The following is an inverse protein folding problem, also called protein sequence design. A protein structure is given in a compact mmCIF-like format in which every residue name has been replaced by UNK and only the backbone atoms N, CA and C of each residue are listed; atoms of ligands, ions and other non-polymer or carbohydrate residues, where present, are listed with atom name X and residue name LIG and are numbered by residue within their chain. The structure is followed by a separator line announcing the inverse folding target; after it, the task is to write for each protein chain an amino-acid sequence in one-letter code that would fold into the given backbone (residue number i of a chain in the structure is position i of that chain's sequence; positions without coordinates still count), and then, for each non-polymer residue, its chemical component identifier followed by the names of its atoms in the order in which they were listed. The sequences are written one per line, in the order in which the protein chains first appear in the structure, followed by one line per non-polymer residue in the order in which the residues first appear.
data_IF_780781155660
#
_entry.id   IF_780781155660
#
_cell.length_a   1.000
_cell.length_b   1.000
_cell.length_c   1.000
_cell.angle_alpha   90.00
_cell.angle_beta   90.00
_cell.angle_gamma   90.00
#
_symmetry.space_group_name_H-M   'P 1'
#
loop_
_entity.id
_entity.type
_entity.pdbx_description
1 polymer ?
#
# COMPACT_ATOMS: atom_id res chain seq x y z
N UNK A 1 -6.18 -23.92 2.71
CA UNK A 1 -6.96 -23.24 3.16
C UNK A 1 -7.85 -22.93 1.82
N UNK A 2 -9.39 -23.65 1.15
CA UNK A 2 -9.48 -23.23 -0.05
C UNK A 2 -10.29 -21.98 0.56
N UNK A 3 -9.86 -21.06 -0.09
CA UNK A 3 -10.36 -19.43 -0.04
C UNK A 3 -11.80 -19.26 -1.14
N UNK A 4 -12.62 -20.36 -2.25
CA UNK A 4 -13.46 -20.49 -3.08
C UNK A 4 -13.25 -18.83 -3.77
N UNK A 5 -14.00 -18.25 -4.14
CA UNK A 5 -14.47 -17.63 -5.50
C UNK A 5 -14.00 -16.28 -4.71
N UNK A 6 -12.99 -15.42 -4.82
CA UNK A 6 -12.73 -14.06 -4.40
C UNK A 6 -12.27 -12.82 -5.79
N UNK A 7 -12.48 -11.82 -6.00
CA UNK A 7 -12.42 -11.20 -6.71
C UNK A 7 -10.82 -10.57 -6.03
N UNK A 8 -10.71 -9.95 -4.99
CA UNK A 8 -9.18 -9.65 -4.51
C UNK A 8 -8.88 -10.78 -3.27
N UNK A 9 -7.58 -11.02 -3.35
CA UNK A 9 -6.95 -11.34 -1.88
C UNK A 9 -5.56 -10.72 -1.80
N UNK A 10 -5.74 -9.83 -0.72
CA UNK A 10 -4.75 -9.18 0.12
C UNK A 10 -3.63 -10.64 1.14
N UNK A 11 -2.60 -10.02 1.12
CA UNK A 11 -1.36 -10.79 1.09
C UNK A 11 -0.51 -9.78 1.79
N UNK A 12 -0.64 -9.77 3.29
CA UNK A 12 -0.10 -8.90 4.41
C UNK A 12 1.80 -9.45 4.60
N UNK A 13 2.59 -9.62 4.27
CA UNK A 13 3.75 -9.94 4.05
C UNK A 13 4.77 -9.91 5.38
N UNK A 14 5.32 -10.96 5.61
CA UNK A 14 6.48 -9.99 6.66
C UNK A 14 7.71 -8.97 6.26
N UNK A 15 7.84 -8.23 7.65
CA UNK A 15 8.45 -6.86 6.95
C UNK A 15 9.82 -6.94 6.46
N UNK A 16 10.24 -6.39 5.52
CA UNK A 16 11.72 -6.45 4.80
C UNK A 16 11.93 -6.42 3.76
N UNK A 17 12.90 -7.40 3.63
CA UNK A 17 13.25 -7.64 1.87
C UNK A 17 13.98 -9.28 2.15
N UNK A 18 13.49 -10.11 2.88
CA UNK A 18 14.24 -11.02 2.89
C UNK A 18 13.44 -12.51 2.44
N UNK A 19 13.87 -13.53 2.06
CA UNK A 19 13.19 -15.03 0.95
C UNK A 19 11.81 -15.24 1.07
N UNK A 20 11.53 -15.07 2.45
CA UNK A 20 10.10 -15.30 2.61
C UNK A 20 9.37 -14.65 1.71
N UNK A 21 9.46 -12.85 1.37
CA UNK A 21 8.97 -11.80 0.23
C UNK A 21 9.15 -12.37 -0.96
N UNK A 22 10.30 -12.64 -1.47
CA UNK A 22 11.27 -13.65 -3.13
C UNK A 22 10.02 -14.38 -3.33
N UNK A 23 9.98 -15.49 -1.99
CA UNK A 23 9.40 -16.98 -2.35
C UNK A 23 7.75 -16.58 -2.83
N UNK A 24 6.78 -16.00 -2.26
CA UNK A 24 5.83 -15.03 -2.07
C UNK A 24 5.74 -14.47 -3.64
N UNK A 25 6.60 -13.75 -3.86
CA UNK A 25 6.54 -12.70 -5.45
C UNK A 25 7.13 -13.83 -6.93
N UNK A 26 7.61 -15.29 -6.50
CA UNK A 26 8.07 -16.80 -7.16
C UNK A 26 6.81 -17.37 -7.00
N UNK A 27 5.96 -17.59 -6.29
CA UNK A 27 5.35 -18.87 -6.25
C UNK A 27 3.89 -18.47 -6.68
N UNK A 28 3.42 -17.10 -6.73
CA UNK A 28 2.26 -16.28 -6.48
C UNK A 28 1.97 -15.92 -7.87
N UNK A 29 1.51 -15.17 -8.33
CA UNK A 29 1.06 -14.39 -9.61
C UNK A 29 0.30 -13.19 -9.07
N UNK A 30 1.19 -12.53 -8.38
CA UNK A 30 1.05 -11.41 -7.47
C UNK A 30 0.46 -9.95 -8.52
N UNK A 31 -1.09 -9.75 -8.71
CA UNK A 31 -1.39 -8.37 -9.43
C UNK A 31 -0.50 -7.18 -8.95
N UNK A 32 0.20 -7.04 -7.81
CA UNK A 32 0.68 -6.07 -7.67
C UNK A 32 1.48 -5.87 -6.15
N UNK A 33 2.06 -4.76 -5.96
CA UNK A 33 2.26 -4.73 -4.58
C UNK A 33 2.42 -3.35 -4.40
N UNK A 34 1.81 -3.24 -3.26
CA UNK A 34 1.77 -1.61 -1.91
C UNK A 34 2.97 -1.45 -1.09
N UNK A 35 3.64 -0.63 -0.84
CA UNK A 35 4.69 -0.42 0.13
C UNK A 35 3.80 0.38 1.04
N UNK A 36 4.05 0.38 2.33
CA UNK A 36 3.75 1.37 3.22
C UNK A 36 5.47 1.52 4.01
N UNK A 37 5.53 2.60 4.10
CA UNK A 37 6.27 2.79 5.29
C UNK A 37 6.26 4.35 5.57
N UNK A 38 7.01 4.60 6.78
CA UNK A 38 6.68 6.21 7.53
C UNK A 38 7.97 6.86 6.95
N UNK A 39 7.75 8.29 7.56
CA UNK A 39 7.97 9.44 6.69
C UNK A 39 9.66 9.51 6.78
N UNK A 40 10.52 8.67 8.24
CA UNK A 40 11.70 9.04 8.35
C UNK A 40 12.75 8.31 6.48
N UNK A 41 13.93 9.07 6.41
CA UNK A 41 14.85 8.04 5.66
C UNK A 41 14.84 7.12 5.94
N UNK A 42 15.22 6.75 7.30
CA UNK A 42 15.80 5.15 7.88
C UNK A 42 14.66 3.87 7.67
N UNK A 43 13.34 4.56 7.37
CA UNK A 43 12.13 3.72 6.78
C UNK A 43 12.22 3.38 5.33
N UNK A 44 12.16 4.79 4.53
CA UNK A 44 12.24 4.52 3.62
C UNK A 44 13.51 3.85 2.57
N UNK A 45 14.64 3.61 3.43
CA UNK A 45 15.64 2.87 3.18
C UNK A 45 15.15 1.60 3.01
N UNK A 46 13.99 0.47 3.56
CA UNK A 46 14.02 -0.83 3.44
C UNK A 46 13.00 -0.63 2.29
N UNK A 47 11.51 0.35 2.62
CA UNK A 47 10.48 0.55 1.67
C UNK A 47 11.50 0.37 -0.03
N UNK A 48 12.87 0.84 -0.02
CA UNK A 48 13.35 1.33 -1.66
C UNK A 48 13.79 -0.39 -1.90
N UNK A 49 14.88 -1.25 -0.90
CA UNK A 49 15.00 -2.47 -0.88
C UNK A 49 13.86 -3.11 -1.65
N UNK A 50 12.52 -3.11 -0.84
CA UNK A 50 11.68 -3.73 -1.11
C UNK A 50 11.25 -3.44 -2.86
N UNK A 51 10.79 -2.25 -3.15
CA UNK A 51 10.90 -1.76 -4.49
C UNK A 51 11.95 -2.56 -5.18
N UNK A 52 13.33 -2.83 -4.97
CA UNK A 52 14.18 -2.77 -5.90
C UNK A 52 13.70 -4.58 -6.18
N UNK A 53 12.96 -5.57 -4.87
CA UNK A 53 13.15 -6.74 -5.00
C UNK A 53 11.94 -6.77 -5.84
N UNK A 54 10.97 -6.49 -5.87
CA UNK A 54 9.53 -6.53 -6.62
C UNK A 54 10.21 -6.16 -8.41
N UNK A 55 10.70 -5.04 -8.24
CA UNK A 55 11.06 -5.63 -9.50
C UNK A 55 11.85 -5.96 -10.30
N UNK A 56 12.78 -6.76 -9.80
CA UNK A 56 13.66 -7.75 -10.04
C UNK A 56 12.75 -9.11 -10.29
N UNK A 57 11.52 -9.60 -9.70
CA UNK A 57 10.90 -10.19 -10.32
C UNK A 57 9.38 -9.71 -10.67
N UNK A 58 9.87 -9.21 -11.51
CA UNK A 58 8.45 -8.45 -12.67
C UNK A 58 7.08 -8.31 -11.68
N UNK A 59 7.02 -7.64 -10.72
CA UNK A 59 6.01 -7.38 -9.88
C UNK A 59 5.71 -6.16 -10.30
N UNK A 60 4.52 -5.92 -10.68
CA UNK A 60 4.30 -4.23 -10.19
C UNK A 60 4.17 -3.61 -9.14
N UNK A 61 4.53 -2.22 -9.45
CA UNK A 61 4.53 -1.58 -7.78
C UNK A 61 3.20 -0.70 -8.05
N UNK A 62 1.91 -1.29 -7.46
CA UNK A 62 0.63 -0.63 -7.34
C UNK A 62 0.88 1.15 -6.68
N UNK A 63 1.43 1.18 -5.48
CA UNK A 63 1.99 2.55 -5.18
C UNK A 63 2.59 2.25 -3.54
N UNK A 64 2.75 4.01 -2.90
CA UNK A 64 3.71 4.02 -1.71
C UNK A 64 2.11 4.61 -0.60
N UNK A 65 2.27 4.37 0.47
CA UNK A 65 1.51 4.71 1.35
C UNK A 65 2.49 5.32 2.27
N UNK A 66 2.35 6.41 2.79
CA UNK A 66 2.97 6.65 3.95
C UNK A 66 2.21 6.78 5.07
N UNK A 67 2.57 5.90 5.89
CA UNK A 67 1.88 5.84 7.34
C UNK A 67 2.45 6.25 8.53
N UNK A 68 1.85 6.84 9.61
CA UNK A 68 2.20 8.00 10.74
C UNK A 68 2.83 9.39 10.22
N UNK A 69 1.96 9.71 9.57
CA UNK A 69 2.39 11.01 8.39
C UNK A 69 2.62 12.40 9.30
N UNK A 70 1.77 12.28 10.08
CA UNK A 70 1.28 13.54 10.95
C UNK A 70 0.32 13.11 12.47
N UNK A 71 0.48 14.23 13.29
CA UNK A 71 -0.53 13.49 14.36
C UNK A 71 -1.44 15.21 14.70
N UNK A 72 -2.75 14.81 14.84
CA UNK A 72 -3.19 16.12 15.36
C UNK A 72 -3.02 16.05 16.75
N UNK A 73 -2.99 17.30 17.82
CA UNK A 73 -3.07 16.78 18.73
C UNK A 73 -4.64 16.92 19.56
N UNK A 74 -5.75 16.26 20.15
CA UNK A 74 -6.78 16.20 20.71
C UNK A 74 -7.72 17.53 21.42
N UNK A 75 -6.15 18.05 21.97
CA UNK A 75 -6.50 19.43 23.15
C UNK A 75 -6.45 20.44 21.99
N UNK A 76 -5.21 20.86 21.40
CA UNK A 76 -5.50 21.85 20.71
C UNK A 76 -5.15 21.90 19.23
N UNK A 77 -5.64 21.11 18.43
CA UNK A 77 -5.74 20.36 17.23
C UNK A 77 -4.67 21.09 16.08
N UNK A 78 -3.41 21.09 17.41
CA UNK A 78 -2.05 21.54 16.55
C UNK A 78 -1.42 20.07 15.68
N UNK A 79 -0.89 19.91 14.58
CA UNK A 79 -0.18 19.35 13.51
C UNK A 79 0.98 19.53 13.93
N UNK A 80 1.65 17.43 14.47
CA UNK A 80 2.62 17.89 15.03
C UNK A 80 3.23 16.49 13.47
N UNK A 81 4.59 16.60 13.24
CA UNK A 81 5.00 15.95 11.84
C UNK A 81 6.29 14.81 12.39
N UNK A 82 5.66 14.08 13.97
CA UNK A 82 6.45 13.43 15.04
C UNK A 82 7.93 13.00 14.19
N UNK A 83 7.20 11.82 13.18
CA UNK A 83 8.13 11.06 12.39
C UNK A 83 8.75 11.98 11.29
N UNK A 84 8.97 13.11 11.00
CA UNK A 84 8.94 13.88 9.69
C UNK A 84 7.56 13.51 8.69
N UNK A 85 7.55 14.54 7.68
CA UNK A 85 6.38 14.38 6.48
C UNK A 85 6.87 14.23 5.07
N UNK A 86 5.61 13.42 4.57
CA UNK A 86 6.15 13.37 3.29
C UNK A 86 7.19 12.80 2.54
N UNK A 87 7.98 11.93 3.35
CA UNK A 87 9.03 11.08 2.97
C UNK A 87 8.84 9.97 1.49
N UNK A 88 7.75 9.53 1.80
CA UNK A 88 7.57 8.24 1.65
C UNK A 88 6.57 8.95 0.28
N UNK A 89 6.34 10.50 -0.18
CA UNK A 89 5.72 11.02 -1.45
C UNK A 89 6.93 11.55 -2.11
N UNK A 90 7.85 12.35 -1.69
CA UNK A 90 9.35 12.46 -2.26
C UNK A 90 10.06 11.04 -3.01
N UNK A 91 9.40 10.02 -2.45
CA UNK A 91 10.25 8.82 -2.96
C UNK A 91 9.53 7.85 -3.74
N UNK A 92 7.83 8.02 -3.92
CA UNK A 92 7.47 8.32 -5.00
C UNK A 92 7.15 8.40 -6.52
N UNK A 93 7.23 10.24 -6.29
CA UNK A 93 8.30 10.90 -6.80
C UNK A 93 9.09 10.59 -7.80
N UNK A 94 10.34 10.64 -7.20
CA UNK A 94 11.94 9.92 -7.47
C UNK A 94 11.57 8.50 -8.64
N UNK A 95 10.54 7.45 -7.78
CA UNK A 95 10.72 6.08 -8.53
C UNK A 95 9.40 6.25 -9.21
N UNK A 96 8.73 7.02 -9.69
CA UNK A 96 7.63 7.28 -10.86
C UNK A 96 6.69 6.22 -10.63
N UNK A 97 6.25 6.04 -9.70
CA UNK A 97 5.58 5.55 -8.58
C UNK A 97 3.86 6.11 -8.12
N UNK A 98 3.00 5.72 -8.11
CA UNK A 98 1.92 6.07 -7.70
C UNK A 98 2.29 6.70 -5.89
N UNK A 99 1.74 7.72 -5.36
CA UNK A 99 1.72 8.00 -4.18
C UNK A 99 -0.07 7.53 -3.65
N UNK A 100 -0.52 6.88 -3.13
CA UNK A 100 -1.59 6.10 -2.86
C UNK A 100 -2.60 7.35 -1.68
N UNK A 101 -1.72 7.67 -0.32
CA UNK A 101 -1.80 8.39 0.10
C UNK A 101 -1.23 8.65 1.78
N UNK A 102 -1.93 9.40 3.01
CA UNK A 102 -0.78 9.53 3.80
C UNK A 102 -1.93 9.08 5.08
N UNK A 103 -1.80 8.71 6.24
CA UNK A 103 -2.55 7.84 6.94
C UNK A 103 -1.67 8.58 8.45
N UNK A 104 -2.58 9.69 9.17
CA UNK A 104 -2.18 9.77 10.27
C UNK A 104 -1.73 9.24 11.45
N UNK A 105 -0.64 9.65 12.55
CA UNK A 105 -0.84 8.46 13.35
C UNK A 105 -2.38 9.24 14.76
N UNK A 106 -3.00 8.72 14.54
CA UNK A 106 -4.37 8.22 15.42
C UNK A 106 -5.04 7.50 16.86
N UNK A 107 -5.16 7.86 17.57
CA UNK A 107 -5.37 6.98 18.60
C UNK A 107 -6.40 6.14 18.66
N UNK A 108 -7.61 6.39 17.88
CA UNK A 108 -8.76 5.71 17.46
C UNK A 108 -8.51 4.80 16.30
N UNK A 109 -7.77 5.35 15.48
CA UNK A 109 -6.81 4.37 14.42
C UNK A 109 -6.34 2.91 15.57
N UNK A 110 -5.53 2.91 16.28
CA UNK A 110 -4.81 1.82 17.30
C UNK A 110 -6.03 1.34 17.70
N UNK A 111 -6.53 1.90 18.89
CA UNK A 111 -7.29 1.38 19.90
C UNK A 111 -8.52 0.68 18.96
N UNK A 112 -9.22 0.65 18.04
CA UNK A 112 -10.02 0.08 17.29
C UNK A 112 -9.42 -0.88 16.45
N UNK A 113 -8.52 -1.03 16.34
CA UNK A 113 -7.74 -1.54 15.73
C UNK A 113 -7.02 -3.40 16.36
N UNK A 114 -6.80 -2.61 17.48
CA UNK A 114 -6.51 -3.52 18.59
C UNK A 114 -7.96 -4.36 19.19
N UNK A 115 -8.61 -3.36 19.49
CA UNK A 115 -10.14 -4.09 19.66
C UNK A 115 -11.03 -5.18 18.61
N UNK A 116 -10.24 -5.52 17.34
CA UNK A 116 -10.50 -5.93 16.16
C UNK A 116 -11.98 -5.18 15.48
N UNK A 117 -12.02 -4.03 15.59
CA UNK A 117 -13.22 -3.29 14.55
C UNK A 117 -12.79 -1.93 14.44
N UNK A 118 -11.57 -2.05 13.06
CA UNK A 118 -11.07 -1.03 12.98
C UNK A 118 -11.72 -0.10 12.35
N UNK A 119 -11.76 1.49 12.35
CA UNK A 119 -12.16 3.15 12.29
C UNK A 119 -13.09 2.82 10.86
N UNK A 120 -12.15 1.60 9.63
CA UNK A 120 -13.50 1.88 8.31
C UNK A 120 -14.88 0.97 8.64
N UNK A 121 -14.85 0.46 9.84
CA UNK A 121 -16.09 -0.40 10.66
C UNK A 121 -16.95 0.39 11.61
N UNK A 122 -16.37 0.46 12.32
CA UNK A 122 -16.50 1.03 13.49
C UNK A 122 -16.99 2.30 13.42
N UNK A 123 -16.16 3.44 12.51
CA UNK A 123 -16.29 5.01 12.14
C UNK A 123 -16.87 5.08 10.74
N UNK A 124 -17.41 4.61 10.13
CA UNK A 124 -17.53 4.32 8.26
C UNK A 124 -17.51 5.61 7.68
N UNK A 125 -18.43 6.62 8.45
CA UNK A 125 -18.26 8.02 8.17
C UNK A 125 -17.00 9.34 8.30
N UNK A 126 -16.39 8.69 9.36
CA UNK A 126 -15.03 9.12 9.95
C UNK A 126 -14.10 9.62 8.26
N UNK A 127 -13.31 10.74 9.45
CA UNK A 127 -12.61 11.07 8.35
C UNK A 127 -10.96 9.81 7.68
N UNK A 128 -11.00 9.43 8.93
CA UNK A 128 -9.79 8.38 8.85
C UNK A 128 -10.22 7.14 7.83
N UNK A 129 -11.42 6.57 8.20
CA UNK A 129 -12.58 5.73 7.23
C UNK A 129 -12.27 6.34 5.94
N UNK A 130 -12.15 7.32 5.71
CA UNK A 130 -12.48 8.24 3.97
C UNK A 130 -11.01 7.91 3.37
N UNK A 131 -10.05 8.15 4.37
CA UNK A 131 -8.51 8.16 4.04
C UNK A 131 -8.04 6.66 3.51
N UNK A 132 -8.47 5.72 4.37
CA UNK A 132 -8.50 4.18 3.99
C UNK A 132 -9.19 3.77 2.79
N UNK A 133 -10.40 4.44 2.08
CA UNK A 133 -11.53 4.31 1.11
C UNK A 133 -10.70 4.77 0.07
N UNK A 134 -10.12 5.96 0.28
CA UNK A 134 -9.56 6.65 -1.02
C UNK A 134 -8.07 6.11 -1.26
N UNK A 135 -7.64 5.70 -0.39
CA UNK A 135 -6.29 5.25 -0.31
C UNK A 135 -6.95 3.29 -1.28
N UNK A 136 -7.49 2.66 -1.20
CA UNK A 136 -8.42 1.37 -1.14
C UNK A 136 -8.83 1.99 -2.68
N UNK A 137 -9.39 2.86 -3.03
CA UNK A 137 -10.14 3.10 -4.42
C UNK A 137 -8.97 3.42 -5.32
N UNK A 138 -7.70 4.05 -4.63
CA UNK A 138 -6.38 4.31 -5.70
C UNK A 138 -5.78 2.59 -6.09
N UNK A 139 -5.58 1.74 -5.20
CA UNK A 139 -5.27 0.61 -5.37
C UNK A 139 -6.02 0.17 -6.23
N UNK A 140 -6.83 -0.27 -6.24
CA UNK A 140 -8.23 -0.88 -7.40
C UNK A 140 -7.93 -0.26 -8.83
N UNK A 141 -8.21 1.03 -9.30
CA UNK A 141 -7.90 1.57 -10.01
C UNK A 141 -6.52 1.26 -10.78
N UNK A 142 -5.37 1.25 -9.95
CA UNK A 142 -4.01 0.35 -10.71
C UNK A 142 -4.20 -1.11 -10.62
N UNK A 143 -4.72 -2.01 -10.21
CA UNK A 143 -4.63 -3.14 -10.28
C UNK A 143 -5.40 -3.19 -11.88
N UNK A 144 -6.41 -2.87 -12.04
CA UNK A 144 -7.11 -2.65 -13.27
C UNK A 144 -6.77 -2.13 -14.30
N UNK A 145 -5.54 -1.31 -14.42
CA UNK A 145 -4.81 -0.57 -15.39
C UNK A 145 -3.79 -1.90 -15.58
N UNK A 146 -2.56 -2.21 -14.62
CA UNK A 146 -2.24 -3.20 -14.61
C UNK A 146 -3.27 -4.69 -15.37
N UNK A 147 -3.70 -5.16 -15.25
CA UNK A 147 -4.79 -6.12 -15.44
C UNK A 147 -4.92 -5.30 -17.17
N UNK A 148 -5.73 -4.31 -17.38
CA UNK A 148 -5.45 -4.25 -18.85
C UNK A 148 -4.76 -4.24 -19.57
N UNK A 149 -3.33 -3.57 -19.29
CA UNK A 149 -1.93 -3.26 -19.84
C UNK A 149 -1.75 -5.05 -20.09
N UNK A 150 -1.49 -5.97 -18.78
CA UNK A 150 -1.37 -7.48 -19.21
C UNK A 150 -2.33 -7.93 -20.50
N UNK A 151 -3.49 -8.01 -20.71
CA UNK A 151 -4.08 -8.25 -21.42
C UNK A 151 -3.99 -7.83 -22.76
N UNK A 152 -3.69 -6.22 -23.23
CA UNK A 152 -3.27 -5.88 -24.36
C UNK A 152 -2.20 -6.15 -24.57
N UNK A 153 -0.92 -6.79 -23.60
CA UNK A 153 0.41 -7.25 -24.37
C UNK A 153 0.66 -8.88 -24.58
N UNK A 154 -0.97 -9.28 -24.58
CA UNK A 154 -1.15 -10.62 -25.00
C UNK A 154 -1.15 -10.56 -26.57
N UNK A 155 -0.68 -11.04 -27.98
CA UNK A 155 -0.79 -10.94 -29.42
C UNK A 155 -1.73 -11.90 -29.48
N UNK A 156 -2.81 -11.22 -30.78
CA UNK A 156 -4.01 -11.86 -31.03
C UNK A 156 -3.33 -13.43 -31.84
N UNK A 157 -3.56 -14.34 -31.58
CA UNK A 157 -2.90 -15.39 -32.61
C UNK A 157 -3.98 -15.53 -33.73
N UNK A 158 -4.01 -15.17 -34.92
CA UNK A 158 -5.31 -14.92 -35.98
C UNK A 158 -4.88 -16.36 -36.81
N UNK A 159 -5.18 -17.67 -36.94
CA UNK A 159 -5.34 -18.17 -37.78
C UNK A 159 -5.76 -18.15 -39.45
N UNK A 160 -5.10 -17.79 -40.41
CA UNK A 160 -6.20 -17.85 -41.64
C UNK A 160 -6.33 -19.22 -41.91
#
# INVERSE_FOLDING_TARGET
VEWGRLDVLVVDMPPGTGDAQLTMAQQVPLAGAVIVSTPQDLALIDARKGLNMFKKVDVPLLGIVENMSYFIAPDTGKRYDIFGHGGARREAERLGVTFLGEVPLEMGIRESSDAGTPVVVSKPDGPEAKIYRDIASKVWDRVNEERGAAAAAVPSIVFE
#
